data_IF_728268513721
#
_entry.id   IF_728268513721
#
_cell.length_a   1.000
_cell.length_b   1.000
_cell.length_c   1.000
_cell.angle_alpha   90.00
_cell.angle_beta   90.00
_cell.angle_gamma   90.00
#
_symmetry.space_group_name_H-M   'P 1'
#
loop_
_entity.id
_entity.type
_entity.pdbx_description
1 polymer ?
#
# COMPACT_ATOMS: atom_id res chain seq x y z
N UNK A 1 10.46 -6.54 -2.55
CA UNK A 1 9.87 -5.93 -1.00
C UNK A 1 8.48 -6.33 -0.79
N UNK A 2 8.47 -7.47 0.14
CA UNK A 2 7.60 -8.10 1.00
C UNK A 2 7.45 -8.85 1.73
N UNK A 3 8.85 -8.72 2.50
CA UNK A 3 9.17 -9.39 4.49
C UNK A 3 9.06 -8.32 4.61
N UNK A 4 8.08 -7.24 4.72
CA UNK A 4 7.90 -5.90 5.62
C UNK A 4 7.59 -6.62 7.12
N UNK A 5 8.18 -5.96 8.05
CA UNK A 5 7.77 -6.22 9.54
C UNK A 5 6.93 -4.48 9.72
N UNK A 6 6.42 -5.35 10.70
CA UNK A 6 5.68 -3.56 11.17
C UNK A 6 6.70 -2.67 11.94
N UNK A 7 6.76 -1.72 11.83
CA UNK A 7 7.41 -0.46 12.61
C UNK A 7 7.63 -0.74 14.37
N UNK A 8 9.18 -1.41 14.76
CA UNK A 8 9.40 -1.67 16.11
C UNK A 8 8.67 -0.18 17.04
N UNK A 9 8.24 -0.24 18.04
CA UNK A 9 7.53 0.65 19.06
C UNK A 9 8.48 1.46 19.58
N UNK A 10 9.75 1.60 19.66
CA UNK A 10 10.62 2.21 20.03
C UNK A 10 10.83 2.99 18.79
N UNK A 11 11.42 2.50 17.94
CA UNK A 11 11.36 3.53 16.33
C UNK A 11 10.56 4.27 16.31
N UNK A 12 8.54 3.92 16.47
CA UNK A 12 7.53 4.66 16.16
C UNK A 12 7.82 5.56 17.70
N UNK A 13 7.74 5.69 18.62
CA UNK A 13 8.18 6.36 19.93
C UNK A 13 9.18 7.77 19.34
N UNK A 14 10.64 7.30 18.86
CA UNK A 14 11.33 7.85 18.12
C UNK A 14 11.22 8.76 17.55
N UNK A 15 10.46 8.56 16.00
CA UNK A 15 9.81 9.45 15.36
C UNK A 15 8.68 10.25 15.78
N UNK A 16 7.73 10.08 15.97
CA UNK A 16 6.78 11.13 17.03
C UNK A 16 7.14 11.81 17.60
N UNK A 17 7.98 11.26 18.26
CA UNK A 17 8.47 12.68 19.55
C UNK A 17 9.38 13.52 18.71
N UNK A 18 9.81 13.08 17.61
CA UNK A 18 10.77 14.19 16.50
C UNK A 18 9.60 14.82 15.81
N UNK A 19 8.41 14.51 15.81
CA UNK A 19 6.97 15.45 14.96
C UNK A 19 7.30 14.47 13.81
N UNK A 20 7.96 13.32 13.67
CA UNK A 20 7.79 12.73 12.00
C UNK A 20 6.74 11.25 12.27
N UNK A 21 5.62 11.82 11.26
CA UNK A 21 4.46 10.53 10.85
C UNK A 21 5.19 10.33 9.88
N UNK A 22 5.99 10.07 8.76
CA UNK A 22 5.80 10.15 7.38
C UNK A 22 7.49 9.39 6.91
N UNK A 23 8.03 8.72 6.75
CA UNK A 23 8.69 8.22 6.09
C UNK A 23 9.15 7.91 4.54
N UNK A 24 9.79 8.57 3.92
CA UNK A 24 9.89 8.28 2.38
C UNK A 24 11.35 7.90 1.99
N UNK A 25 11.51 6.56 1.30
CA UNK A 25 12.83 5.90 1.10
C UNK A 25 12.62 6.07 -0.07
N UNK A 26 13.91 4.93 -0.62
CA UNK A 26 14.50 4.35 -1.99
C UNK A 26 15.40 3.44 -2.04
N UNK A 27 15.49 2.80 -2.86
CA UNK A 27 16.79 2.11 -3.07
C UNK A 27 16.48 -0.14 -2.69
N UNK A 28 15.88 -0.17 -2.11
CA UNK A 28 14.88 -1.05 -1.96
C UNK A 28 13.90 -1.43 -3.07
N UNK A 29 14.04 -2.43 -3.64
CA UNK A 29 13.34 -2.46 -4.38
C UNK A 29 11.76 -3.26 -4.21
N UNK A 30 10.92 -2.77 -4.30
CA UNK A 30 9.30 -3.26 -4.06
C UNK A 30 8.35 -3.79 -5.00
N UNK A 31 9.18 -4.33 -5.82
CA UNK A 31 8.11 -4.76 -7.19
C UNK A 31 7.44 -3.68 -7.97
N UNK A 32 6.78 -3.97 -8.77
CA UNK A 32 5.74 -3.19 -9.53
C UNK A 32 5.02 -2.24 -9.43
N UNK A 33 4.95 -1.77 -8.13
CA UNK A 33 4.08 -0.90 -7.17
C UNK A 33 4.68 -0.02 -6.02
N UNK A 34 4.47 0.89 -5.31
CA UNK A 34 5.03 1.45 -4.16
C UNK A 34 4.59 0.72 -3.29
N UNK A 35 5.60 0.24 -2.57
CA UNK A 35 5.33 0.09 -1.16
C UNK A 35 5.22 1.11 -0.16
N UNK A 36 3.64 0.67 0.44
CA UNK A 36 3.53 1.37 1.86
C UNK A 36 3.44 0.31 3.18
N UNK A 37 3.68 0.85 4.13
CA UNK A 37 3.44 0.15 5.52
C UNK A 37 2.89 1.43 6.60
N UNK A 38 2.02 1.20 7.28
CA UNK A 38 1.24 2.25 8.31
C UNK A 38 1.16 1.12 9.99
N UNK A 39 1.96 1.92 10.49
CA UNK A 39 2.36 1.08 11.77
C UNK A 39 2.68 2.03 12.91
N UNK A 40 1.45 2.16 13.64
CA UNK A 40 1.77 2.96 15.04
C UNK A 40 1.44 4.35 14.96
N UNK A 41 0.82 4.61 13.83
CA UNK A 41 0.84 5.98 13.26
C UNK A 41 1.61 7.08 11.96
N UNK A 42 2.94 6.31 11.98
CA UNK A 42 3.74 6.07 10.84
C UNK A 42 3.26 5.64 9.47
N UNK A 43 3.32 6.44 8.32
CA UNK A 43 3.03 5.91 7.28
C UNK A 43 4.51 5.77 6.60
N UNK A 44 5.45 4.39 6.11
CA UNK A 44 6.58 4.87 5.53
C UNK A 44 6.28 3.79 4.10
N UNK A 45 6.95 4.59 3.40
CA UNK A 45 7.05 4.33 1.82
C UNK A 45 7.99 4.43 0.91
N UNK A 46 7.94 3.60 0.19
CA UNK A 46 9.15 3.62 -0.69
C UNK A 46 8.69 3.46 -2.41
N UNK A 47 8.97 4.62 -2.78
CA UNK A 47 8.57 4.07 -4.83
C UNK A 47 9.95 3.66 -5.43
N UNK A 48 10.25 2.46 -5.50
CA UNK A 48 11.38 1.57 -6.00
C UNK A 48 10.77 0.61 -6.68
N UNK A 49 10.68 0.77 -8.16
CA UNK A 49 10.40 -0.31 -9.28
C UNK A 49 11.24 -1.04 -9.74
N UNK A 50 12.75 -0.55 -9.49
CA UNK A 50 13.93 -1.02 -10.13
C UNK A 50 14.22 -2.73 -10.59
N UNK A 51 13.01 -3.43 -10.28
CA UNK A 51 13.19 -5.25 -10.48
C UNK A 51 12.06 -5.54 -10.40
N UNK A 52 10.80 -5.01 -11.29
CA UNK A 52 9.35 -5.38 -11.04
C UNK A 52 9.22 -6.26 -12.55
N UNK A 53 10.14 -6.48 -13.29
CA UNK A 53 10.40 -7.15 -14.49
C UNK A 53 11.85 -7.63 -14.69
N UNK A 54 12.50 -8.48 -14.06
CA UNK A 54 13.68 -8.69 -14.20
C UNK A 54 13.67 -9.89 -15.72
N UNK A 55 15.01 -9.27 -16.50
CA UNK A 55 14.75 -9.62 -17.47
C UNK A 55 14.24 -8.94 -18.54
N UNK A 56 13.32 -8.59 -18.06
CA UNK A 56 12.64 -7.83 -19.49
C UNK A 56 13.66 -7.04 -20.72
N UNK A 57 13.21 -6.72 -21.72
CA UNK A 57 14.36 -6.16 -22.82
C UNK A 57 12.79 -4.92 -23.27
N UNK A 58 13.84 -4.15 -23.57
CA UNK A 58 13.26 -2.58 -23.88
C UNK A 58 13.86 -2.68 -25.15
N UNK A 59 13.58 -1.54 -26.00
CA UNK A 59 14.27 -1.06 -27.31
C UNK A 59 15.76 -0.45 -26.89
N UNK A 60 15.97 -0.19 -26.01
CA UNK A 60 17.11 0.17 -25.04
C UNK A 60 17.97 -0.59 -24.64
N UNK A 61 17.28 -2.41 -24.41
CA UNK A 61 18.43 -2.93 -23.95
C UNK A 61 17.73 -3.66 -22.71
N UNK A 62 18.36 -4.22 -21.16
CA UNK A 62 17.79 -5.18 -20.41
C UNK A 62 17.35 -3.90 -19.51
N UNK A 63 16.13 -3.82 -19.66
CA UNK A 63 15.26 -3.14 -18.13
C UNK A 63 14.29 -3.44 -17.69
N UNK A 64 14.79 -3.97 -16.46
CA UNK A 64 14.73 -4.84 -15.07
C UNK A 64 12.85 -4.26 -14.64
N UNK A 65 12.53 -3.26 -15.46
CA UNK A 65 10.77 -2.37 -14.56
C UNK A 65 10.13 -2.99 -15.49
N UNK A 66 10.21 -3.72 -16.77
CA UNK A 66 8.98 -3.78 -17.93
C UNK A 66 8.21 -2.54 -17.64
N UNK A 67 7.03 -2.23 -17.78
CA UNK A 67 6.11 -1.39 -17.80
C UNK A 67 5.65 -0.30 -16.57
N UNK A 68 6.33 -0.82 -15.93
CA UNK A 68 6.00 -0.36 -14.21
C UNK A 68 6.21 1.22 -14.28
N UNK A 69 5.46 2.14 -13.62
CA UNK A 69 5.24 3.52 -13.30
C UNK A 69 4.67 3.37 -12.14
N UNK A 70 4.79 4.21 -11.37
CA UNK A 70 4.48 5.10 -10.02
C UNK A 70 4.99 6.16 -9.43
N UNK A 71 3.64 6.86 -9.28
CA UNK A 71 3.97 8.01 -8.85
C UNK A 71 3.21 8.69 -7.50
N UNK A 72 4.09 9.09 -6.74
CA UNK A 72 3.78 9.34 -5.18
C UNK A 72 4.00 11.02 -5.17
N UNK A 73 2.53 11.47 -4.48
CA UNK A 73 2.44 12.77 -4.46
C UNK A 73 2.36 13.07 -2.76
N UNK A 74 2.99 13.69 -2.24
CA UNK A 74 2.47 14.47 -1.12
C UNK A 74 2.15 15.72 -1.21
N UNK A 75 0.62 15.59 -0.73
CA UNK A 75 -0.42 16.98 -0.73
C UNK A 75 -0.22 17.80 0.66
N UNK A 76 0.30 19.53 0.37
CA UNK A 76 -0.29 20.21 1.52
C UNK A 76 -1.17 20.22 2.60
N UNK A 77 -1.77 19.81 2.33
CA UNK A 77 -2.83 19.10 3.86
C UNK A 77 -2.08 17.69 4.22
N UNK A 78 -1.04 17.17 4.25
CA UNK A 78 -0.37 15.95 4.82
C UNK A 78 -0.97 14.39 3.98
N UNK A 79 -1.86 14.60 3.33
CA UNK A 79 -2.11 13.75 2.74
C UNK A 79 -1.34 12.75 1.60
N UNK A 80 -0.95 11.71 0.82
CA UNK A 80 -0.65 10.93 -0.36
C UNK A 80 -1.30 10.45 -1.18
N UNK A 81 -1.37 10.68 -2.51
CA UNK A 81 -1.91 10.33 -3.80
C UNK A 81 -1.01 9.59 -4.05
N UNK A 82 -0.82 8.01 -4.42
CA UNK A 82 -0.52 7.13 -5.20
C UNK A 82 -0.99 6.77 -6.59
N UNK A 83 -0.61 6.54 -7.28
CA UNK A 83 -1.31 6.27 -8.77
C UNK A 83 0.19 5.73 -9.89
N UNK A 84 -0.53 5.12 -10.38
CA UNK A 84 0.57 3.89 -11.43
C UNK A 84 -0.30 3.22 -12.08
N UNK A 85 0.86 2.09 -13.18
CA UNK A 85 0.62 0.81 -13.59
C UNK A 85 1.56 0.22 -13.04
N UNK A 86 0.74 -1.18 -13.45
CA UNK A 86 2.07 -2.53 -12.91
C UNK A 86 2.63 -3.06 -13.94
N UNK A 87 3.83 -3.89 -13.63
CA UNK A 87 4.36 -3.95 -14.84
C UNK A 87 4.14 -4.75 -16.33
N UNK A 88 2.68 -5.25 -16.24
CA UNK A 88 1.93 -5.56 -17.35
C UNK A 88 1.74 -4.70 -18.48
N UNK A 89 1.84 -3.26 -17.83
CA UNK A 89 0.87 -2.07 -18.71
C UNK A 89 0.00 -1.86 -18.43
N UNK A 90 -0.64 -2.62 -18.22
CA UNK A 90 -2.47 -2.66 -18.11
C UNK A 90 -3.19 -2.45 -16.83
N UNK A 91 -2.51 -3.20 -16.36
CA UNK A 91 -3.26 -3.18 -14.58
C UNK A 91 -2.79 -1.56 -13.75
N UNK A 92 -3.64 -1.01 -13.46
CA UNK A 92 -4.29 0.57 -12.68
C UNK A 92 -3.79 0.74 -11.66
N UNK A 93 -3.57 1.18 -11.00
CA UNK A 93 -3.68 1.48 -9.53
C UNK A 93 -4.05 2.69 -8.81
N UNK A 94 -4.65 3.30 -8.22
CA UNK A 94 -4.69 4.87 -7.41
C UNK A 94 -5.25 4.01 -6.40
N UNK A 95 -4.70 5.58 -5.30
CA UNK A 95 -5.42 5.70 -3.58
C UNK A 95 -4.87 6.92 -3.47
N UNK A 96 -5.61 6.90 -2.49
CA UNK A 96 -5.14 7.88 -1.62
C UNK A 96 -5.18 8.05 0.31
N UNK A 97 -3.94 7.98 0.64
CA UNK A 97 -4.01 7.96 2.25
C UNK A 97 -4.07 9.19 2.74
N UNK A 98 -4.18 9.36 3.86
CA UNK A 98 -4.73 10.33 5.00
C UNK A 98 -3.30 10.55 6.02
N UNK A 99 -3.71 11.97 5.76
CA UNK A 99 -3.05 12.77 6.80
C UNK A 99 -3.42 12.05 7.94
N UNK A 100 -2.23 10.84 8.94
CA UNK A 100 -2.81 10.53 10.29
C UNK A 100 -2.79 11.06 11.29
N UNK A 101 -2.87 12.25 11.57
CA UNK A 101 -2.69 13.55 12.39
C UNK A 101 -3.61 14.11 12.14
N UNK A 102 -4.49 14.57 11.28
CA UNK A 102 -5.99 14.92 10.97
C UNK A 102 -6.78 14.08 10.97
N UNK A 103 -6.71 12.87 10.39
CA UNK A 103 -7.96 12.08 10.33
C UNK A 103 -8.26 11.29 10.68
N UNK A 104 -9.94 11.20 11.34
CA UNK A 104 -10.53 10.56 12.46
C UNK A 104 -10.37 9.39 11.39
N UNK A 105 -10.21 7.91 12.41
CA UNK A 105 -10.50 6.77 12.00
C UNK A 105 -12.19 6.86 11.67
N UNK A 106 -12.39 6.00 10.59
CA UNK A 106 -14.01 5.85 10.97
C UNK A 106 -14.53 5.00 11.55
N UNK A 107 -15.84 5.09 12.14
CA UNK A 107 -16.55 4.48 13.10
C UNK A 107 -17.00 3.27 12.80
N UNK A 108 -17.29 1.75 13.05
CA UNK A 108 -17.53 0.66 12.34
C UNK A 108 -19.23 0.82 12.17
N UNK A 109 -19.81 1.96 12.49
CA UNK A 109 -21.06 2.57 12.30
C UNK A 109 -21.29 3.16 11.03
N UNK A 110 -20.20 3.97 10.70
CA UNK A 110 -19.74 4.80 9.32
C UNK A 110 -19.68 3.86 8.46
N UNK A 111 -18.64 2.48 8.28
CA UNK A 111 -18.60 1.71 7.09
C UNK A 111 -19.98 0.87 7.09
N UNK A 112 -20.63 0.95 8.05
CA UNK A 112 -22.12 -0.03 7.46
C UNK A 112 -23.08 0.75 7.49
N UNK A 113 -23.06 2.00 6.95
CA UNK A 113 -24.04 3.60 6.17
C UNK A 113 -23.22 3.96 5.55
N UNK A 114 -23.66 4.33 4.38
CA UNK A 114 -23.40 4.55 3.33
C UNK A 114 -23.46 4.26 1.83
N UNK A 115 -24.26 4.49 1.78
CA UNK A 115 -24.13 4.46 -0.31
C UNK A 115 -23.69 5.67 -0.61
N UNK A 116 -23.17 6.88 -0.02
CA UNK A 116 -22.98 8.46 -0.64
C UNK A 116 -21.74 8.96 -0.14
N UNK A 117 -21.39 8.25 0.68
CA UNK A 117 -19.72 8.85 1.25
C UNK A 117 -18.25 7.59 0.55
N UNK A 118 -18.10 8.41 -0.62
CA UNK A 118 -17.14 7.56 -1.38
C UNK A 118 -16.04 8.00 -0.51
N UNK A 119 -15.63 7.67 0.49
CA UNK A 119 -14.47 7.83 1.30
C UNK A 119 -13.43 8.03 0.91
N UNK A 120 -12.67 9.51 1.13
CA UNK A 120 -11.85 9.74 0.15
C UNK A 120 -10.11 9.30 -0.03
N UNK A 121 -10.65 8.26 1.02
CA UNK A 121 -8.73 7.61 1.63
C UNK A 121 -9.09 6.35 1.93
N UNK A 122 -7.92 5.39 1.42
CA UNK A 122 -7.76 4.00 1.51
C UNK A 122 -7.59 3.77 2.84
N UNK A 123 -8.47 3.08 3.35
CA UNK A 123 -8.00 2.43 4.91
C UNK A 123 -7.02 1.03 4.56
N UNK A 124 -7.24 0.34 3.79
CA UNK A 124 -6.94 -0.70 4.03
C UNK A 124 -5.18 -0.63 3.32
N UNK A 125 -4.79 -0.17 2.36
CA UNK A 125 -3.66 0.12 1.67
C UNK A 125 -2.27 0.30 3.18
N UNK A 126 -1.28 -0.29 2.86
CA UNK A 126 -0.43 -0.24 4.16
C UNK A 126 -0.70 -0.72 5.32
N UNK A 127 -1.65 -1.73 5.29
CA UNK A 127 -2.54 -3.11 6.51
C UNK A 127 -1.61 -4.30 6.48
N UNK A 128 -1.10 -4.70 7.55
CA UNK A 128 -0.61 -6.33 7.21
C UNK A 128 -1.68 -7.02 8.18
N UNK A 129 -2.11 -7.63 7.00
CA UNK A 129 -3.00 -8.95 7.38
C UNK A 129 -2.45 -9.99 8.61
N UNK A 130 -3.46 -10.98 9.27
CA UNK A 130 -2.90 -11.85 10.18
C UNK A 130 -1.80 -13.06 9.96
N UNK A 131 -2.09 -13.11 8.13
CA UNK A 131 -1.13 -14.38 7.87
C UNK A 131 0.22 -13.70 6.93
N UNK A 132 0.32 -12.57 7.36
CA UNK A 132 1.85 -11.63 7.02
C UNK A 132 1.67 -10.86 5.53
N UNK A 133 0.46 -11.07 4.92
CA UNK A 133 -0.05 -10.70 3.65
C UNK A 133 -0.16 -9.01 3.97
N UNK A 134 0.45 -8.21 2.99
CA UNK A 134 0.22 -6.97 2.92
C UNK A 134 -0.47 -6.44 2.05
N UNK A 135 -1.45 -5.73 2.23
CA UNK A 135 -2.49 -4.78 1.04
C UNK A 135 -1.52 -3.78 0.66
N UNK A 136 -1.10 -3.93 -0.47
CA UNK A 136 0.17 -3.32 -1.13
C UNK A 136 -0.85 -2.02 -2.05
N UNK A 137 -1.67 -1.91 -2.73
CA UNK A 137 -2.13 -1.33 -3.54
C UNK A 137 -3.61 -1.52 -4.06
N UNK A 138 -4.68 -0.41 -4.12
CA UNK A 138 -6.03 -0.07 -4.79
C UNK A 138 -5.69 -0.12 -6.30
N UNK A 139 -6.59 -1.17 -6.80
CA UNK A 139 -6.42 -1.59 -8.41
C UNK A 139 -7.66 -0.48 -8.79
N UNK A 140 -7.39 -0.64 -9.94
CA UNK A 140 -8.47 -0.07 -11.21
C UNK A 140 -8.90 -0.81 -12.23
N UNK A 141 -10.38 -1.44 -12.08
CA UNK A 141 -10.32 -2.46 -12.69
C UNK A 141 -12.10 -2.65 -12.38
N UNK A 142 -13.08 -3.69 -13.20
CA UNK A 142 -13.95 -4.14 -13.13
C UNK A 142 -14.21 -5.54 -11.83
N UNK A 143 -13.13 -5.77 -12.28
CA UNK A 143 -13.33 -7.33 -11.53
C UNK A 143 -13.15 -7.14 -10.14
N UNK A 144 -14.31 -7.44 -9.43
CA UNK A 144 -15.22 -7.22 -7.97
C UNK A 144 -14.43 -8.17 -6.73
N UNK A 145 -13.52 -8.96 -7.28
CA UNK A 145 -12.46 -9.77 -6.51
C UNK A 145 -11.23 -9.31 -6.80
N UNK A 146 -10.97 -8.38 -7.26
CA UNK A 146 -9.27 -8.18 -7.34
C UNK A 146 -9.21 -6.24 -7.67
N UNK A 147 -9.94 -5.91 -6.29
CA UNK A 147 -9.85 -4.53 -5.66
C UNK A 147 -8.67 -4.12 -4.71
N UNK A 148 -8.02 -4.69 -4.41
CA UNK A 148 -6.87 -4.92 -3.86
C UNK A 148 -5.59 -6.01 -4.20
N UNK A 149 -4.31 -5.00 -4.51
CA UNK A 149 -2.98 -6.39 -4.51
C UNK A 149 -2.68 -6.49 -3.20
N UNK A 150 -2.45 -7.69 -2.81
CA UNK A 150 -1.80 -8.14 -1.97
C UNK A 150 -0.28 -8.84 -2.01
N UNK A 151 0.53 -8.39 -1.02
CA UNK A 151 1.87 -9.09 -1.61
C UNK A 151 2.35 -10.07 0.09
N UNK A 152 2.91 -11.26 0.08
CA UNK A 152 3.67 -11.65 0.98
C UNK A 152 5.03 -12.03 0.33
N UNK A 153 6.00 -11.29 0.99
CA UNK A 153 7.59 -11.57 0.73
C UNK A 153 7.51 -13.17 1.21
N UNK A 154 8.82 -14.17 0.76
CA UNK A 154 9.89 -15.19 1.68
C UNK A 154 11.16 -15.16 0.96
N UNK A 155 11.90 -14.45 1.80
CA UNK A 155 13.58 -14.15 1.38
C UNK A 155 13.43 -13.14 -0.49
N UNK A 156 13.72 -14.18 -1.20
CA UNK A 156 13.92 -12.89 -2.39
C UNK A 156 12.26 -13.39 -3.43
N UNK A 157 11.77 -13.91 -2.45
CA UNK A 157 10.28 -14.18 -3.42
C UNK A 157 9.17 -13.36 -3.01
N UNK A 158 8.54 -13.10 -3.75
CA UNK A 158 7.34 -12.32 -3.77
C UNK A 158 5.45 -13.11 -4.20
N UNK A 159 4.73 -13.39 -3.06
CA UNK A 159 3.81 -13.67 -3.51
C UNK A 159 2.15 -13.00 -3.37
N UNK A 160 2.17 -13.01 -4.74
CA UNK A 160 1.18 -12.31 -5.17
C UNK A 160 -0.33 -12.65 -4.86
N UNK A 161 -1.52 -11.91 -4.47
CA UNK A 161 -2.61 -12.47 -3.87
C UNK A 161 -3.46 -11.35 -4.75
N UNK A 162 -4.80 -11.21 -4.92
CA UNK A 162 -5.68 -10.65 -4.83
C UNK A 162 -6.92 -10.33 -3.41
N UNK A 163 -7.36 -9.36 -3.24
CA UNK A 163 -8.92 -9.39 -2.17
C UNK A 163 -10.12 -8.44 -2.77
N UNK A 164 -11.20 -8.80 -2.58
CA UNK A 164 -12.10 -7.45 -2.33
C UNK A 164 -12.34 -6.76 -1.26
N UNK A 165 -13.05 -5.41 -1.26
CA UNK A 165 -13.03 -4.95 0.21
C UNK A 165 -13.56 -5.50 1.33
N UNK A 166 -14.89 -6.34 0.65
CA UNK A 166 -15.42 -7.26 1.66
C UNK A 166 -14.41 -8.15 2.73
N UNK A 167 -13.59 -8.98 2.03
CA UNK A 167 -13.04 -9.68 2.01
C UNK A 167 -11.86 -9.47 3.28
N UNK A 168 -11.17 -7.68 2.77
CA UNK A 168 -10.41 -7.60 3.48
C UNK A 168 -11.11 -6.57 5.28
N UNK A 169 -12.16 -6.23 4.62
CA UNK A 169 -13.17 -5.75 6.08
C UNK A 169 -13.51 -6.68 6.89
N UNK A 170 -13.81 -7.79 6.51
CA UNK A 170 -14.18 -9.09 7.37
C UNK A 170 -12.51 -9.84 7.89
N UNK A 171 -11.79 -9.77 7.28
CA UNK A 171 -10.15 -9.96 7.72
C UNK A 171 -9.51 -9.19 9.37
N UNK A 172 -9.93 -7.97 8.95
CA UNK A 172 -9.37 -7.23 9.70
C UNK A 172 -10.17 -6.45 10.86
N UNK A 173 -11.62 -6.55 11.27
CA UNK A 173 -12.28 -6.83 12.17
C UNK A 173 -12.17 -7.73 12.90
N UNK A 174 -11.84 -9.38 12.58
CA UNK A 174 -11.57 -10.24 13.14
C UNK A 174 -10.03 -10.04 13.95
N UNK A 175 -9.33 -9.03 13.58
CA UNK A 175 -7.86 -8.83 14.18
C UNK A 175 -8.23 -8.12 15.46
N UNK A 176 -9.29 -7.13 15.32
CA UNK A 176 -9.75 -6.21 16.59
C UNK A 176 -10.68 -6.66 17.84
N UNK A 177 -10.91 -7.89 17.43
CA UNK A 177 -12.23 -8.80 18.04
C UNK A 177 -11.21 -9.51 19.70
N UNK A 178 -10.02 -9.31 19.38
CA UNK A 178 -9.11 -10.29 20.36
C UNK A 178 -8.16 -9.13 21.37
#
# INVERSE_FOLDING_TARGET
GGNGAPLPADVVRYLHGSGIDRVVGGHVPHGDCPNVMVSGGVTVLTADTSYSDMGHLSEWGVDNRGAAVGQVVLCGDGSIKVDGVLRDGTTEYSYHLPCLQTARLPSAASVASTSEFQEPYDWFVGKQLKDGRWVKARLRGEEANREYLLVRGEGFKLHVSYASSDELLGELYRQQSR
#
